data_IF_657095348218
#
_entry.id   IF_657095348218
#
_cell.length_a   1.000
_cell.length_b   1.000
_cell.length_c   1.000
_cell.angle_alpha   90.00
_cell.angle_beta   90.00
_cell.angle_gamma   90.00
#
_symmetry.space_group_name_H-M   'P 1'
#
loop_
_entity.id
_entity.type
_entity.pdbx_description
1 polymer ?
#
# COMPACT_ATOMS: atom_id res chain seq x y z
N UNK A 1 -20.95 -9.19 7.36
CA UNK A 1 -19.70 -8.96 7.69
C UNK A 1 -18.90 -7.48 7.29
N UNK A 2 -18.40 -6.61 7.16
CA UNK A 2 -18.02 -5.40 6.47
C UNK A 2 -16.44 -5.32 6.64
N UNK A 3 -15.99 -5.15 5.29
CA UNK A 3 -14.06 -4.35 5.80
C UNK A 3 -14.33 -3.19 5.12
N UNK A 4 -13.17 -2.80 5.48
CA UNK A 4 -12.99 -1.26 5.22
C UNK A 4 -11.44 -1.25 4.82
N UNK A 5 -11.11 -1.04 3.29
CA UNK A 5 -9.60 -0.65 2.97
C UNK A 5 -9.41 1.03 3.45
N UNK A 6 -8.65 1.10 4.28
CA UNK A 6 -8.52 2.60 4.82
C UNK A 6 -7.02 2.88 4.32
N UNK A 7 -7.71 3.99 3.41
CA UNK A 7 -6.14 4.99 2.61
C UNK A 7 -6.02 5.96 3.14
N UNK A 8 -6.53 6.18 4.39
CA UNK A 8 -6.92 7.74 5.58
C UNK A 8 -5.29 7.51 6.31
N UNK A 9 -4.82 8.52 6.50
CA UNK A 9 -3.41 8.21 7.45
C UNK A 9 -4.16 8.04 9.39
N UNK A 10 -5.44 8.37 9.44
CA UNK A 10 -6.54 8.05 10.53
C UNK A 10 -6.36 6.83 10.61
N UNK A 11 -6.59 6.29 11.91
CA UNK A 11 -7.18 5.35 12.57
C UNK A 11 -8.31 4.79 12.98
N UNK A 12 -9.03 4.14 12.29
CA UNK A 12 -10.72 4.22 12.45
C UNK A 12 -11.41 3.25 13.69
N UNK A 13 -12.22 4.31 14.51
CA UNK A 13 -12.87 3.59 15.66
C UNK A 13 -14.41 2.89 14.53
N UNK A 14 -13.82 1.26 14.73
CA UNK A 14 -15.09 0.77 13.40
C UNK A 14 -15.44 -0.36 14.79
N UNK A 15 -17.18 -1.15 14.77
CA UNK A 15 -16.99 -1.93 15.61
C UNK A 15 -16.17 -3.55 15.40
N UNK A 16 -16.41 -4.30 15.94
CA UNK A 16 -15.60 -5.22 16.31
C UNK A 16 -15.97 -6.73 14.82
N UNK A 17 -17.02 -6.49 14.67
CA UNK A 17 -17.41 -7.12 13.57
C UNK A 17 -17.16 -6.63 12.02
N UNK A 18 -16.40 -5.66 12.22
CA UNK A 18 -16.01 -5.11 10.94
C UNK A 18 -13.79 -5.25 10.82
N UNK A 19 -13.62 -5.69 9.50
CA UNK A 19 -12.26 -5.93 9.52
C UNK A 19 -12.16 -4.40 9.03
N UNK A 20 -10.78 -3.89 9.25
CA UNK A 20 -10.30 -3.14 8.87
C UNK A 20 -8.79 -3.59 8.10
N UNK A 21 -8.27 -2.99 6.94
CA UNK A 21 -6.75 -3.60 6.89
C UNK A 21 -6.61 -1.80 6.31
N UNK A 22 -5.21 -1.78 6.76
CA UNK A 22 -4.28 -0.12 6.13
C UNK A 22 -3.78 -0.07 5.04
N UNK A 23 -4.01 0.51 4.26
CA UNK A 23 -3.30 0.71 2.97
C UNK A 23 -2.01 1.74 2.83
N UNK A 24 -1.08 1.14 2.66
CA UNK A 24 0.29 2.03 2.79
C UNK A 24 0.34 1.61 1.64
N UNK A 25 -0.14 2.60 0.78
CA UNK A 25 0.21 3.37 -0.92
C UNK A 25 1.69 3.58 -1.48
N UNK A 26 1.84 4.52 -0.46
CA UNK A 26 3.36 5.34 -0.42
C UNK A 26 4.44 4.25 -0.49
N UNK A 27 4.33 3.17 0.28
CA UNK A 27 5.21 1.55 0.66
C UNK A 27 5.31 0.97 -1.13
N UNK A 28 4.13 1.02 -1.45
CA UNK A 28 3.49 0.04 -3.23
C UNK A 28 4.18 1.03 -3.87
N UNK A 29 4.19 2.26 -4.09
CA UNK A 29 4.60 2.79 -4.54
C UNK A 29 6.41 2.93 -4.56
N UNK A 30 7.01 3.14 -3.95
CA UNK A 30 8.29 3.08 -3.28
C UNK A 30 8.69 2.22 -4.24
N UNK A 31 8.17 0.69 -3.63
CA UNK A 31 8.72 -0.53 -4.52
C UNK A 31 8.96 -0.75 -5.78
N UNK A 32 7.90 0.29 -6.41
CA UNK A 32 7.73 -0.16 -7.64
C UNK A 32 8.49 0.59 -8.53
N UNK A 33 8.91 2.15 -7.78
CA UNK A 33 9.99 3.04 -8.26
C UNK A 33 10.71 2.49 -8.61
N UNK A 34 11.14 1.28 -7.35
CA UNK A 34 13.00 0.73 -7.05
C UNK A 34 12.61 -0.28 -7.59
N UNK A 35 11.84 -1.15 -8.26
CA UNK A 35 11.84 -2.36 -9.62
C UNK A 35 11.76 -1.54 -10.79
N UNK A 36 11.12 -0.24 -11.24
CA UNK A 36 11.69 0.47 -12.30
C UNK A 36 12.74 0.78 -12.97
N UNK A 37 13.53 1.34 -11.89
CA UNK A 37 15.16 1.73 -11.65
C UNK A 37 16.23 0.89 -12.02
N UNK A 38 15.92 -0.56 -11.03
CA UNK A 38 16.52 -1.54 -11.03
C UNK A 38 16.67 -2.22 -12.75
N UNK A 39 15.14 -2.56 -13.29
CA UNK A 39 14.99 -2.84 -14.76
C UNK A 39 15.92 -1.88 -15.37
N UNK A 40 15.37 -0.54 -15.15
CA UNK A 40 16.37 0.82 -16.10
C UNK A 40 17.83 0.18 -16.12
N UNK A 41 18.53 -0.02 -14.89
CA UNK A 41 19.98 0.08 -15.19
C UNK A 41 20.48 -1.11 -15.68
N UNK A 42 19.28 -2.25 -15.65
CA UNK A 42 20.10 -3.87 -16.26
C UNK A 42 19.69 -3.71 -17.64
N UNK A 43 18.62 -2.84 -18.26
CA UNK A 43 18.65 -2.80 -19.74
C UNK A 43 19.68 -1.99 -20.22
N UNK A 44 20.68 -1.11 -19.55
CA UNK A 44 21.76 -0.62 -20.37
C UNK A 44 22.86 -1.30 -20.03
N UNK A 45 23.12 -2.06 -20.12
CA UNK A 45 24.18 -3.11 -20.35
C UNK A 45 24.18 -4.03 -20.82
#
# INVERSE_FOLDING_TARGET
>A
MGSIWNFSPTHLNVPDQVTVEDMHLTDSLLRLAFRLQERSLKNGQ
#
